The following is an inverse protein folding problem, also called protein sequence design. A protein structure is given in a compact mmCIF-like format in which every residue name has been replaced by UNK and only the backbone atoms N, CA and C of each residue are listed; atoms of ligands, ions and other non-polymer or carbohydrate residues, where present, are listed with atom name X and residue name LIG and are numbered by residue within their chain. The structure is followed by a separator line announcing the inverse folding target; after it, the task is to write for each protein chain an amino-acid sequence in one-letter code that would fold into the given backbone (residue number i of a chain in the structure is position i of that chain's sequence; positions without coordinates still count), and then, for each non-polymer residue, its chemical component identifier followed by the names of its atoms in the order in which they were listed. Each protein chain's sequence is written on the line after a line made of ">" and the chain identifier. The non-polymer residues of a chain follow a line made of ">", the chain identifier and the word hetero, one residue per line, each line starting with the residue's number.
data_IF_426012073551
#
_entry.id   IF_426012073551
#
_cell.length_a   1.000
_cell.length_b   1.000
_cell.length_c   1.000
_cell.angle_alpha   90.00
_cell.angle_beta   90.00
_cell.angle_gamma   90.00
#
_symmetry.space_group_name_H-M   'P 1'
#
loop_
_entity.id
_entity.type
_entity.pdbx_description
1 polymer ?
#
# COMPACT_ATOMS: atom_id res chain seq x y z
N UNK A 1 -5.60 -17.15 -30.48
CA UNK A 1 -4.22 -15.80 -30.21
C UNK A 1 -4.73 -15.21 -28.71
N UNK A 2 -3.76 -15.73 -27.86
CA UNK A 2 -3.87 -15.29 -26.25
C UNK A 2 -3.38 -14.12 -26.22
N UNK A 3 -4.69 -13.22 -25.99
CA UNK A 3 -3.73 -11.83 -25.55
C UNK A 3 -2.58 -11.73 -24.62
N UNK A 4 -1.35 -11.68 -25.06
CA UNK A 4 -0.51 -12.06 -23.84
C UNK A 4 -0.79 -10.90 -22.94
N UNK A 5 -1.11 -11.24 -21.50
CA UNK A 5 -1.80 -9.87 -20.73
C UNK A 5 0.03 -9.14 -20.35
N UNK A 6 -0.57 -8.13 -20.89
CA UNK A 6 0.79 -7.17 -20.55
C UNK A 6 0.54 -6.68 -19.37
N UNK A 7 1.63 -6.64 -18.55
CA UNK A 7 1.42 -5.93 -17.04
C UNK A 7 1.20 -4.86 -16.57
N UNK A 8 0.09 -4.32 -16.37
CA UNK A 8 -0.20 -2.92 -16.39
C UNK A 8 0.72 -2.17 -15.39
N UNK A 9 1.08 -0.97 -16.17
CA UNK A 9 1.66 0.05 -15.20
C UNK A 9 1.12 1.16 -14.69
N UNK A 10 1.49 1.07 -13.78
CA UNK A 10 0.66 1.94 -12.87
C UNK A 10 1.94 3.22 -11.37
N UNK A 11 1.63 4.78 -11.82
CA UNK A 11 2.54 5.69 -11.59
C UNK A 11 1.00 6.07 -10.31
N UNK A 12 2.16 6.08 -9.20
CA UNK A 12 1.04 6.39 -8.17
C UNK A 12 2.60 7.73 -7.58
N UNK A 13 1.67 9.13 -7.42
CA UNK A 13 2.36 10.19 -7.28
C UNK A 13 1.93 10.87 -5.99
N UNK A 14 2.54 10.25 -4.56
CA UNK A 14 2.34 11.02 -3.53
C UNK A 14 2.61 12.56 -3.27
N UNK A 15 2.04 13.62 -2.85
CA UNK A 15 1.77 14.68 -3.25
C UNK A 15 3.06 15.45 -2.42
N UNK A 16 3.64 16.57 -2.93
CA UNK A 16 4.46 17.25 -1.77
C UNK A 16 6.12 16.63 -1.73
N UNK A 17 6.55 16.36 -0.69
CA UNK A 17 7.86 16.12 -0.32
C UNK A 17 8.99 17.24 -0.38
N UNK A 18 9.60 16.63 0.87
CA UNK A 18 11.15 17.26 1.02
C UNK A 18 10.93 19.04 1.82
N UNK A 19 11.26 19.73 1.01
CA UNK A 19 10.91 21.61 1.35
C UNK A 19 9.51 21.88 1.57
N UNK A 20 8.97 21.01 0.40
CA UNK A 20 7.43 21.15 0.44
C UNK A 20 6.25 20.37 1.61
N UNK A 21 5.94 20.48 2.79
CA UNK A 21 5.24 19.71 3.57
C UNK A 21 3.49 19.63 2.87
N UNK A 22 3.76 20.15 2.13
CA UNK A 22 1.66 20.11 2.27
C UNK A 22 1.01 21.18 3.06
N UNK A 23 -0.01 20.73 3.05
CA UNK A 23 -1.13 20.97 4.52
C UNK A 23 -0.57 20.24 6.02
N UNK A 24 0.22 21.08 6.68
CA UNK A 24 0.54 20.89 7.61
C UNK A 24 -0.25 21.59 8.97
N UNK A 25 -1.13 20.55 9.02
CA UNK A 25 -1.98 20.95 10.68
C UNK A 25 -2.51 19.87 11.51
N UNK A 26 -2.93 20.06 13.10
CA UNK A 26 -3.45 18.85 13.70
C UNK A 26 -1.76 17.52 13.90
N UNK A 27 -1.07 18.41 13.81
CA UNK A 27 0.37 17.44 14.10
C UNK A 27 0.87 16.44 13.17
N UNK A 28 -0.10 16.34 11.63
CA UNK A 28 0.25 16.37 10.65
C UNK A 28 0.82 16.56 9.74
N UNK A 29 1.36 15.83 8.71
CA UNK A 29 1.99 16.59 7.41
C UNK A 29 1.53 16.11 5.98
N UNK A 30 0.89 16.39 5.41
CA UNK A 30 0.28 15.90 4.01
C UNK A 30 1.48 15.00 3.85
N UNK A 31 2.75 15.35 3.14
CA UNK A 31 3.81 14.55 2.56
C UNK A 31 4.10 13.38 2.94
N UNK A 32 3.72 12.97 4.77
CA UNK A 32 4.11 12.08 4.80
C UNK A 32 2.98 11.63 4.99
N UNK A 33 1.59 11.47 5.06
CA UNK A 33 0.58 10.62 4.39
C UNK A 33 0.40 9.83 3.59
N UNK A 34 0.72 11.24 2.54
CA UNK A 34 0.02 10.54 1.20
C UNK A 34 1.76 9.60 0.94
N UNK A 35 2.94 9.76 1.68
CA UNK A 35 3.94 8.79 1.14
C UNK A 35 3.40 7.29 1.32
N UNK A 36 2.62 7.55 3.17
CA UNK A 36 2.35 5.99 3.48
C UNK A 36 1.90 5.21 2.70
N UNK A 37 0.42 6.38 2.00
CA UNK A 37 -0.94 5.47 1.29
C UNK A 37 -0.52 5.37 0.40
N UNK A 38 0.19 5.51 -0.48
CA UNK A 38 1.12 5.26 -2.11
C UNK A 38 1.92 3.79 -1.49
N UNK A 39 2.46 3.52 -0.83
CA UNK A 39 3.42 2.55 -0.23
C UNK A 39 2.50 1.14 -0.05
N UNK A 40 1.47 1.74 0.80
CA UNK A 40 0.35 0.30 1.20
C UNK A 40 -0.08 0.42 -0.26
N UNK A 41 -0.71 1.50 -1.28
CA UNK A 41 -1.42 1.14 -1.99
C UNK A 41 -0.59 0.01 -3.31
N UNK A 42 0.71 0.50 -3.54
CA UNK A 42 1.35 -0.34 -4.64
C UNK A 42 1.51 -1.46 -3.85
N UNK A 43 2.23 -1.91 -2.47
CA UNK A 43 2.19 -3.10 -1.99
C UNK A 43 0.87 -3.96 -2.59
N UNK A 44 -0.01 -3.65 -2.40
CA UNK A 44 -1.37 -4.54 -2.81
C UNK A 44 -1.64 -4.15 -4.33
N UNK A 45 -1.48 -3.26 -5.37
CA UNK A 45 -1.45 -3.72 -6.32
C UNK A 45 -0.16 -4.86 -7.03
N UNK A 46 1.09 -4.42 -6.22
CA UNK A 46 1.91 -5.42 -7.03
C UNK A 46 1.62 -7.32 -6.69
N UNK A 47 1.26 -7.36 -5.26
CA UNK A 47 1.10 -8.68 -4.40
C UNK A 47 -0.23 -9.17 -4.98
N UNK A 48 -1.29 -8.57 -5.16
CA UNK A 48 -2.49 -9.01 -5.55
C UNK A 48 -2.96 -8.90 -6.54
N UNK A 49 -2.81 -8.03 -7.27
CA UNK A 49 -3.13 -7.75 -8.37
C UNK A 49 -2.13 -7.75 -9.71
N UNK A 50 -0.59 -8.15 -9.41
CA UNK A 50 0.57 -8.32 -10.68
C UNK A 50 0.83 -7.32 -11.52
N UNK A 51 0.49 -5.61 -10.66
CA UNK A 51 0.74 -4.58 -11.44
C UNK A 51 2.15 -4.41 -11.83
N UNK A 52 2.67 -3.78 -12.24
CA UNK A 52 3.82 -2.90 -12.19
C UNK A 52 3.48 -1.56 -11.71
N UNK A 53 4.67 -1.16 -10.45
CA UNK A 53 3.92 -0.09 -10.09
C UNK A 53 5.46 0.60 -9.37
N UNK A 54 5.36 2.29 -9.93
CA UNK A 54 6.48 3.56 -9.86
C UNK A 54 5.59 4.39 -8.69
N UNK A 55 6.69 4.76 -8.06
CA UNK A 55 5.69 5.92 -7.13
C UNK A 55 6.76 7.63 -8.22
N UNK A 56 6.70 8.39 -7.96
CA UNK A 56 7.73 9.45 -8.36
C UNK A 56 8.27 10.07 -7.57
N UNK A 57 7.77 9.67 -6.28
CA UNK A 57 9.03 9.57 -4.94
C UNK A 57 8.63 8.61 -4.03
N UNK A 58 9.62 7.88 -3.30
CA UNK A 58 9.42 6.65 -2.62
C UNK A 58 9.84 7.46 -1.11
N UNK A 59 10.61 8.57 -1.27
CA UNK A 59 11.32 8.68 0.15
C UNK A 59 10.67 10.65 0.74
N UNK A 60 11.34 10.96 1.06
CA UNK A 60 10.85 12.57 1.50
C UNK A 60 11.82 13.22 0.81
N UNK A 61 11.99 13.51 -0.04
CA UNK A 61 12.39 14.13 -2.01
C UNK A 61 11.14 15.54 -2.47
N UNK A 62 11.82 16.23 -2.62
CA UNK A 62 10.39 17.35 -3.40
C UNK A 62 10.69 17.03 -4.97
N UNK A 63 9.73 16.80 -5.67
CA UNK A 63 9.44 16.70 -6.95
C UNK A 63 8.28 17.65 -7.57
N UNK A 64 9.11 18.51 -8.64
CA UNK A 64 8.31 19.74 -9.11
C UNK A 64 7.31 19.53 -9.80
N UNK A 65 6.22 19.79 -10.22
CA UNK A 65 4.79 19.23 -11.01
C UNK A 65 4.93 18.41 -12.02
N UNK A 66 5.79 19.25 -13.53
CA UNK A 66 6.04 18.85 -14.35
C UNK A 66 7.00 17.69 -14.52
N UNK A 67 7.67 17.84 -13.45
CA UNK A 67 8.57 16.33 -13.46
C UNK A 67 7.79 15.10 -12.81
N UNK A 68 6.73 15.09 -12.20
CA UNK A 68 6.04 14.14 -11.46
C UNK A 68 5.51 13.46 -13.16
N UNK A 69 4.93 14.56 -13.84
CA UNK A 69 3.89 14.21 -14.89
C UNK A 69 5.15 13.46 -16.17
N UNK A 70 6.37 13.69 -15.95
CA UNK A 70 7.50 13.73 -16.89
C UNK A 70 7.54 12.48 -17.02
N UNK A 71 8.34 11.48 -15.50
CA UNK A 71 8.26 10.65 -14.83
C UNK A 71 7.29 9.40 -15.62
N UNK A 72 5.85 9.34 -15.13
CA UNK A 72 4.94 8.93 -15.43
C UNK A 72 4.69 8.51 -17.62
N UNK A 73 5.25 9.94 -17.88
CA UNK A 73 5.15 9.73 -19.31
C UNK A 73 6.41 9.14 -19.96
N UNK A 74 7.10 9.36 -19.37
CA UNK A 74 8.69 8.40 -19.87
C UNK A 74 8.93 6.69 -19.52
N UNK A 75 8.14 6.84 -18.58
CA UNK A 75 8.01 5.18 -18.11
C UNK A 75 7.00 4.40 -18.86
N UNK A 76 6.21 5.20 -19.28
CA UNK A 76 5.04 4.85 -20.50
C UNK A 76 4.16 4.05 -19.56
N UNK A 77 3.19 4.64 -18.77
CA UNK A 77 2.41 4.40 -17.26
C UNK A 77 0.95 4.64 -18.37
N UNK A 78 -0.02 3.33 -18.06
CA UNK A 78 -1.05 3.19 -18.28
C UNK A 78 -2.05 4.25 -17.68
N UNK A 79 -1.76 4.02 -16.11
CA UNK A 79 -2.45 4.87 -15.16
C UNK A 79 -1.96 5.58 -14.09
N UNK A 80 -1.81 7.14 -14.08
CA UNK A 80 -1.69 7.93 -13.01
C UNK A 80 -2.72 7.96 -12.06
N UNK A 81 -2.07 7.90 -10.52
CA UNK A 81 -3.44 8.47 -9.57
C UNK A 81 -2.15 9.42 -8.62
N UNK A 82 -2.76 10.77 -8.57
CA UNK A 82 -1.52 11.96 -7.70
C UNK A 82 -2.84 11.25 -6.53
N UNK A 83 -1.70 11.24 -5.31
CA UNK A 83 -2.64 10.93 -3.73
C UNK A 83 -2.71 12.63 -2.75
N UNK A 84 -3.75 12.65 -2.82
CA UNK A 84 -3.30 13.95 -1.75
C UNK A 84 -4.35 14.24 -0.71
N UNK A 85 -4.37 14.84 0.43
CA UNK A 85 -4.98 15.85 1.48
C UNK A 85 -5.27 16.91 1.36
N UNK A 86 -6.79 17.30 1.42
CA UNK A 86 -6.68 18.60 1.37
C UNK A 86 -6.85 19.21 2.64
N UNK A 87 -7.33 20.82 2.36
CA UNK A 87 -7.19 21.60 3.19
C UNK A 87 -8.30 22.54 2.96
N UNK A 88 -8.78 23.34 3.99
CA UNK A 88 -9.48 24.70 3.17
C UNK A 88 -10.92 24.47 4.52
N UNK A 89 -11.20 23.99 5.43
CA UNK A 89 -12.20 23.95 6.49
C UNK A 89 -13.63 23.18 5.81
N UNK A 90 -12.89 22.17 5.10
CA UNK A 90 -13.83 20.88 4.81
C UNK A 90 -14.14 19.98 5.29
N UNK A 91 -14.38 19.14 5.03
CA UNK A 91 -14.48 17.47 5.53
C UNK A 91 -14.81 16.77 4.22
N UNK A 92 -14.49 15.15 4.43
CA UNK A 92 -14.78 14.13 3.19
C UNK A 92 -13.71 13.94 2.28
N UNK A 93 -13.94 13.00 1.36
CA UNK A 93 -13.60 12.63 -0.06
C UNK A 93 -13.82 13.28 -1.06
N UNK A 94 -12.64 13.37 -2.14
CA UNK A 94 -13.20 13.79 -3.25
C UNK A 94 -12.40 13.75 -4.22
N UNK A 95 -12.27 13.75 -6.08
CA UNK A 95 -11.54 13.39 -6.89
C UNK A 95 -11.69 14.20 -7.73
N UNK A 96 -10.54 14.39 -8.69
CA UNK A 96 -10.60 15.16 -10.04
C UNK A 96 -9.94 14.63 -10.96
N UNK A 97 -10.13 14.65 -12.22
CA UNK A 97 -10.00 14.92 -13.50
C UNK A 97 -9.17 15.69 -14.10
N UNK A 98 -8.25 16.37 -14.73
CA UNK A 98 -8.38 17.31 -16.00
C UNK A 98 -9.53 17.88 -16.65
N UNK A 99 -9.86 19.17 -16.61
CA UNK A 99 -11.12 19.92 -16.74
C UNK A 99 -11.64 19.83 -18.27
N UNK A 100 -10.67 19.35 -18.77
CA UNK A 100 -11.29 19.40 -20.56
C UNK A 100 -11.51 17.79 -20.82
N UNK A 101 -11.48 17.22 -19.72
CA UNK A 101 -12.32 15.82 -20.37
C UNK A 101 -13.82 15.37 -19.62
N UNK A 102 -14.35 14.92 -20.36
CA UNK A 102 -15.63 15.50 -19.76
C UNK A 102 -16.02 14.07 -18.76
N UNK A 103 -16.84 13.93 -18.08
CA UNK A 103 -17.27 12.61 -17.45
C UNK A 103 -17.41 11.41 -18.01
N UNK A 104 -18.58 11.23 -18.86
CA UNK A 104 -18.48 10.62 -20.28
C UNK A 104 -17.14 9.75 -20.44
N UNK A 105 -15.84 10.68 -20.92
CA UNK A 105 -14.96 10.32 -21.53
C UNK A 105 -14.17 8.38 -20.67
N UNK A 106 -12.90 7.96 -21.45
CA UNK A 106 -12.60 7.00 -20.76
C UNK A 106 -12.11 7.26 -19.13
N UNK A 107 -11.33 8.42 -18.92
CA UNK A 107 -10.49 9.22 -17.94
C UNK A 107 -11.80 9.39 -16.81
N UNK A 108 -12.73 9.91 -17.59
CA UNK A 108 -13.99 10.39 -15.89
C UNK A 108 -14.93 9.03 -15.84
N UNK A 109 -14.76 7.91 -16.60
CA UNK A 109 -15.34 6.79 -16.08
C UNK A 109 -14.52 5.95 -15.20
N UNK A 110 -13.47 5.73 -15.52
CA UNK A 110 -12.09 5.42 -14.51
C UNK A 110 -11.97 6.34 -13.24
N UNK A 111 -12.04 7.46 -13.02
CA UNK A 111 -12.58 8.11 -12.20
C UNK A 111 -13.33 7.83 -11.17
N UNK A 112 -14.33 7.68 -11.62
CA UNK A 112 -16.33 7.03 -10.88
C UNK A 112 -15.76 6.08 -10.51
N UNK A 113 -15.14 5.18 -11.42
CA UNK A 113 -14.76 3.54 -10.56
C UNK A 113 -13.50 3.29 -9.81
N UNK A 114 -12.55 4.70 -9.40
CA UNK A 114 -11.25 5.20 -8.46
C UNK A 114 -12.37 4.86 -7.44
N UNK A 115 -12.70 6.61 -7.65
CA UNK A 115 -13.56 7.03 -6.11
C UNK A 115 -14.48 6.19 -5.37
N UNK A 116 -15.20 5.42 -6.52
CA UNK A 116 -17.03 4.84 -5.50
C UNK A 116 -16.03 3.84 -4.74
N UNK A 117 -15.05 2.87 -5.39
CA UNK A 117 -14.21 1.91 -4.56
C UNK A 117 -13.45 2.42 -3.04
N UNK A 118 -12.75 3.82 -3.57
CA UNK A 118 -12.10 4.69 -2.07
C UNK A 118 -13.12 4.46 -1.13
N UNK A 119 -14.62 5.69 -1.67
CA UNK A 119 -15.45 6.05 -0.88
C UNK A 119 -16.08 4.49 0.25
N UNK A 120 -16.27 3.82 -0.62
CA UNK A 120 -17.24 2.18 -0.27
C UNK A 120 -16.31 1.80 0.83
N UNK A 121 -14.97 2.02 0.87
CA UNK A 121 -14.24 1.65 1.98
C UNK A 121 -14.23 2.45 3.22
N UNK A 122 -14.51 3.77 3.29
CA UNK A 122 -14.85 4.77 3.90
C UNK A 122 -15.43 5.46 4.30
N UNK A 123 -17.21 5.30 3.60
CA UNK A 123 -18.61 6.23 3.69
C UNK A 123 -18.94 5.88 5.23
N UNK A 124 -18.70 5.06 5.82
CA UNK A 124 -19.07 5.03 7.30
C UNK A 124 -18.06 6.01 8.31
N UNK A 125 -17.50 6.69 8.62
CA UNK A 125 -16.87 7.58 8.91
C UNK A 125 -16.49 8.64 7.88
N UNK A 126 -17.02 9.16 6.53
CA UNK A 126 -16.47 10.60 6.43
C UNK A 126 -17.83 10.70 5.22
N UNK A 127 -17.84 12.04 4.39
CA UNK A 127 -18.47 12.49 3.60
C UNK A 127 -18.20 12.04 2.10
N UNK A 128 -18.95 11.83 1.19
CA UNK A 128 -18.71 12.09 -0.30
C UNK A 128 -18.28 13.52 -0.73
N UNK A 129 -17.70 14.17 -1.26
CA UNK A 129 -17.72 15.33 -2.06
C UNK A 129 -17.68 15.08 -3.06
N UNK A 130 -18.09 14.07 -4.05
CA UNK A 130 -18.29 13.91 -5.26
C UNK A 130 -16.86 13.91 -6.56
N UNK A 131 -17.42 13.74 -7.55
CA UNK A 131 -16.07 13.39 -8.38
C UNK A 131 -16.21 15.20 -9.45
N UNK A 132 -14.93 15.44 -9.13
CA UNK A 132 -14.85 16.84 -10.30
C UNK A 132 -13.72 16.72 -11.18
N UNK A 133 -13.50 18.21 -11.86
CA UNK A 133 -12.75 18.12 -12.22
C UNK A 133 -11.93 19.72 -12.30
N UNK A 134 -11.04 19.79 -12.82
CA UNK A 134 -9.81 20.83 -12.42
C UNK A 134 -8.93 20.97 -13.04
N UNK A 135 -8.20 22.00 -13.45
CA UNK A 135 -6.54 22.24 -14.28
C UNK A 135 -5.47 21.93 -13.39
N UNK A 136 -5.22 20.82 -13.27
CA UNK A 136 -3.82 20.67 -12.16
C UNK A 136 -3.00 20.29 -12.97
N UNK A 137 -1.88 20.61 -12.97
CA UNK A 137 -0.65 20.80 -13.48
C UNK A 137 -0.18 18.87 -14.20
N UNK A 138 -0.44 18.22 -12.97
CA UNK A 138 0.22 16.65 -12.92
C UNK A 138 -1.51 16.15 -13.57
N UNK A 139 -2.70 16.36 -13.60
CA UNK A 139 -3.53 15.65 -14.85
C UNK A 139 -3.78 16.02 -16.16
N UNK A 140 -3.06 17.93 -16.35
CA UNK A 140 -2.92 18.45 -17.25
C UNK A 140 -1.99 17.47 -18.35
N UNK A 141 -0.65 17.48 -17.45
CA UNK A 141 0.53 17.18 -18.03
C UNK A 141 1.12 16.10 -18.86
N UNK A 142 0.03 14.78 -17.74
CA UNK A 142 0.24 13.45 -18.11
C UNK A 142 -0.55 12.84 -19.81
N UNK A 143 0.20 11.81 -20.21
CA UNK A 143 -0.21 11.20 -21.47
C UNK A 143 -1.28 10.49 -21.48
N UNK A 144 -1.26 9.39 -20.22
CA UNK A 144 -2.56 8.72 -20.14
C UNK A 144 -3.63 9.18 -19.33
N UNK A 145 -4.27 8.07 -19.16
CA UNK A 145 -6.14 9.04 -18.05
C UNK A 145 -4.67 9.17 -16.58
N UNK A 146 -5.15 10.03 -15.78
CA UNK A 146 -4.70 10.58 -14.82
C UNK A 146 -6.04 10.93 -13.67
N UNK A 147 -5.64 10.90 -12.75
CA UNK A 147 -6.63 11.07 -11.45
C UNK A 147 -6.08 11.67 -10.33
N UNK A 148 -6.25 12.99 -9.84
CA UNK A 148 -6.07 13.14 -8.03
C UNK A 148 -7.18 12.98 -7.49
N UNK A 149 -6.81 12.16 -5.90
CA UNK A 149 -7.86 12.14 -4.82
C UNK A 149 -7.10 12.87 -3.44
N UNK A 150 -8.18 13.78 -3.25
CA UNK A 150 -8.00 14.50 -1.94
C UNK A 150 -8.80 13.39 -0.96
N UNK A 151 -7.75 13.09 0.38
CA UNK A 151 -8.42 11.78 1.20
C UNK A 151 -8.42 12.46 2.27
N UNK A 152 -9.98 13.06 2.51
CA UNK A 152 -9.99 13.75 3.98
C UNK A 152 -9.22 15.27 3.86
N UNK A 153 -9.66 16.11 5.00
CA UNK A 153 -9.14 17.53 5.71
C UNK A 153 -8.39 17.64 6.37
N UNK A 154 -6.75 17.69 6.38
CA UNK A 154 -6.16 17.74 7.74
C UNK A 154 -5.99 18.51 8.87
N UNK A 155 -6.68 19.61 8.67
CA UNK A 155 -7.03 21.09 9.15
C UNK A 155 -8.25 20.60 10.18
N UNK A 156 -9.28 19.73 9.59
CA UNK A 156 -10.50 19.31 10.23
C UNK A 156 -9.92 18.58 11.26
N UNK A 157 -10.34 18.61 12.34
CA UNK A 157 -9.90 17.76 13.65
C UNK A 157 -10.59 16.80 13.54
N UNK A 158 -11.79 15.93 13.26
CA UNK A 158 -12.20 15.13 13.04
C UNK A 158 -11.54 14.02 11.82
N UNK A 159 -11.15 14.75 10.60
CA UNK A 159 -10.94 13.86 9.35
C UNK A 159 -9.30 13.42 10.30
N UNK A 160 -8.42 14.69 10.66
CA UNK A 160 -7.28 14.71 11.76
C UNK A 160 -7.36 12.96 12.29
N UNK A 161 -7.98 12.87 13.26
CA UNK A 161 -8.33 11.35 13.96
C UNK A 161 -8.75 10.49 13.66
N UNK A 162 -8.97 10.61 11.84
CA UNK A 162 -9.17 9.19 11.28
C UNK A 162 -7.69 9.10 10.23
N UNK A 163 -7.13 10.46 9.84
CA UNK A 163 -5.81 10.32 9.54
C UNK A 163 -4.59 9.78 10.27
N UNK A 164 -4.56 9.82 11.56
CA UNK A 164 -3.38 9.37 12.49
C UNK A 164 -3.79 7.86 12.86
N UNK A 165 -4.62 7.31 12.58
CA UNK A 165 -5.33 6.05 12.29
C UNK A 165 -4.43 5.26 11.20
N UNK A 166 -3.34 4.39 11.43
CA UNK A 166 -3.12 3.26 10.67
C UNK A 166 -4.00 2.35 9.87
N UNK A 167 -5.26 2.36 10.63
CA UNK A 167 -6.42 1.34 10.14
C UNK A 167 -6.92 1.99 9.01
N UNK A 168 -6.98 3.37 8.95
CA UNK A 168 -7.64 4.31 8.85
C UNK A 168 -6.74 4.44 7.10
N UNK A 169 -5.52 4.61 7.53
CA UNK A 169 -4.66 4.53 6.37
C UNK A 169 -4.78 3.21 5.56
N UNK A 170 -4.61 2.22 5.37
CA UNK A 170 -4.55 1.18 5.08
C UNK A 170 -6.75 0.90 4.32
N UNK A 171 -7.46 1.30 4.83
CA UNK A 171 -9.02 1.46 4.09
C UNK A 171 -8.20 2.24 2.68
N UNK A 172 -7.82 3.66 3.08
CA UNK A 172 -7.40 4.51 1.91
C UNK A 172 -6.60 3.60 1.16
N UNK A 173 -5.12 2.39 1.40
CA UNK A 173 -4.77 2.26 0.14
C UNK A 173 -5.53 1.40 -0.31
N UNK A 174 -6.52 0.67 0.39
CA UNK A 174 -7.26 -0.83 0.11
C UNK A 174 -7.61 -0.20 -1.38
N UNK A 175 -9.02 0.49 -0.83
CA UNK A 175 -9.55 1.26 -1.91
C UNK A 175 -9.16 2.05 -2.82
N UNK A 176 -8.23 2.77 -3.27
CA UNK A 176 -7.16 2.88 -4.20
C UNK A 176 -6.50 1.82 -4.67
N UNK A 177 -6.12 0.82 -4.47
CA UNK A 177 -5.60 -0.33 -5.21
C UNK A 177 -7.25 -1.34 -5.88
N UNK A 178 -7.93 -1.31 -4.99
CA UNK A 178 -9.17 -1.93 -5.60
C UNK A 178 -9.58 -1.45 -6.76
N UNK A 179 -9.77 -0.25 -6.72
CA UNK A 179 -10.32 1.03 -7.63
C UNK A 179 -8.97 0.77 -8.82
N UNK A 180 -8.39 1.13 -8.29
CA UNK A 180 -7.14 1.35 -10.12
C UNK A 180 -7.26 0.26 -10.60
N UNK A 181 -7.15 -0.94 -9.76
CA UNK A 181 -7.34 -2.62 -10.56
C UNK A 181 -8.67 -2.50 -11.20
N UNK A 182 -9.88 -2.26 -10.91
CA UNK A 182 -11.27 -2.14 -11.51
C UNK A 182 -10.74 -1.07 -12.82
N UNK A 183 -10.61 -0.19 -12.20
CA UNK A 183 -10.16 0.60 -13.35
C UNK A 183 -9.39 0.78 -14.68
N UNK A 184 -8.35 -0.47 -14.42
CA UNK A 184 -7.39 -0.77 -15.85
C UNK A 184 -7.63 -1.94 -16.52
N UNK A 185 -8.52 -2.54 -15.50
CA UNK A 185 -9.21 -3.93 -16.13
C UNK A 185 -8.25 -5.06 -15.31
N UNK A 186 -7.49 -4.79 -14.38
CA UNK A 186 -6.91 -5.90 -13.41
C UNK A 186 -7.68 -6.74 -12.56
N UNK A 187 -7.55 -8.15 -12.39
CA UNK A 187 -8.21 -9.12 -11.67
C UNK A 187 -7.30 -9.36 -10.66
N UNK A 188 -7.33 -9.89 -9.83
CA UNK A 188 -6.67 -10.42 -8.93
C UNK A 188 -5.91 -11.94 -9.48
N UNK A 189 -4.73 -11.97 -9.05
CA UNK A 189 -3.83 -12.79 -9.00
C UNK A 189 -4.50 -13.69 -8.39
N UNK A 190 -5.19 -15.07 -9.37
CA UNK A 190 -5.51 -16.12 -9.15
C UNK A 190 -4.64 -16.99 -8.19
N UNK A 191 -4.18 -17.27 -6.96
CA UNK A 191 -3.68 -18.26 -6.13
C UNK A 191 -3.57 -19.87 -7.26
N UNK A 192 -3.88 -19.84 -8.41
CA UNK A 192 -4.45 -21.03 -9.30
C UNK A 192 -2.78 -20.60 -10.58
N UNK A 193 -2.09 -21.43 -10.11
CA UNK A 193 -0.72 -22.01 -11.01
C UNK A 193 -0.43 -20.71 -11.51
N UNK A 194 1.17 -20.32 -11.30
CA UNK A 194 2.00 -20.33 -11.65
C UNK A 194 2.83 -21.70 -11.50
N UNK A 195 2.67 -22.41 -11.88
CA UNK A 195 3.54 -23.44 -11.48
C UNK A 195 5.37 -23.27 -11.87
N UNK A 196 5.30 -22.25 -11.05
CA UNK A 196 6.72 -22.28 -10.45
C UNK A 196 7.23 -23.89 -9.62
N UNK A 197 8.30 -24.78 -9.86
CA UNK A 197 9.03 -25.68 -9.66
C UNK A 197 8.25 -25.98 -7.81
N UNK A 198 7.52 -26.60 -7.90
CA UNK A 198 7.17 -27.04 -6.39
C UNK A 198 8.00 -26.54 -5.27
N UNK A 199 8.16 -25.51 -4.44
CA UNK A 199 8.96 -25.35 -3.32
C UNK A 199 8.31 -26.96 -2.61
N UNK A 200 9.08 -27.97 -2.31
CA UNK A 200 8.91 -28.56 -1.50
C UNK A 200 8.48 -28.17 0.17
N UNK A 201 7.23 -28.28 0.37
CA UNK A 201 5.86 -27.47 1.46
C UNK A 201 6.94 -26.49 2.44
N UNK A 202 6.16 -25.47 2.37
CA UNK A 202 6.36 -24.45 3.34
C UNK A 202 6.24 -25.05 4.88
N UNK A 203 7.86 -24.71 5.06
CA UNK A 203 8.10 -25.32 6.71
C UNK A 203 7.77 -24.07 7.38
N UNK A 204 6.71 -24.61 8.46
CA UNK A 204 6.13 -23.92 9.34
C UNK A 204 6.88 -24.37 10.46
N UNK A 205 7.32 -23.53 11.69
CA UNK A 205 7.78 -23.96 13.15
C UNK A 205 6.82 -23.52 13.92
N UNK A 206 6.26 -24.98 14.59
CA UNK A 206 4.93 -24.75 15.46
C UNK A 206 5.59 -24.92 17.09
N UNK A 207 5.59 -23.89 17.78
CA UNK A 207 5.79 -23.97 19.10
C UNK A 207 5.07 -25.08 19.96
N UNK A 208 6.20 -25.67 20.37
CA UNK A 208 5.75 -26.95 21.75
C UNK A 208 5.50 -26.52 22.76
N UNK A 209 4.85 -27.56 23.56
CA UNK A 209 4.37 -27.38 24.92
C UNK A 209 5.68 -27.12 25.70
N UNK A 210 6.15 -26.59 26.51
CA UNK A 210 6.97 -26.47 27.32
C UNK A 210 6.75 -25.87 28.78
N UNK A 211 7.68 -26.36 29.73
CA UNK A 211 7.52 -25.88 30.75
C UNK A 211 7.35 -24.60 31.56
N UNK A 212 7.32 -23.02 30.32
CA UNK A 212 7.09 -22.02 30.98
C UNK A 212 5.96 -21.58 30.48
N UNK A 213 4.94 -22.66 29.72
CA UNK A 213 3.75 -22.05 28.56
C UNK A 213 4.21 -21.18 27.68
N UNK A 214 5.33 -20.77 27.50
CA UNK A 214 5.75 -19.96 26.21
C UNK A 214 6.93 -19.70 25.73
N UNK A 215 6.74 -19.12 24.43
CA UNK A 215 8.29 -19.14 23.75
C UNK A 215 9.00 -17.26 23.41
N UNK A 216 9.43 -17.03 23.26
CA UNK A 216 10.34 -15.50 22.94
C UNK A 216 10.32 -16.00 21.35
N UNK A 217 9.64 -14.58 20.58
CA UNK A 217 10.37 -14.02 19.36
C UNK A 217 10.81 -13.16 19.22
N UNK A 218 11.93 -12.60 18.60
CA UNK A 218 13.11 -11.43 18.63
C UNK A 218 12.27 -10.60 17.16
N UNK A 219 12.50 -9.47 17.70
CA UNK A 219 13.09 -8.55 16.40
C UNK A 219 14.52 -8.62 15.38
N UNK A 220 15.01 -9.15 16.35
CA UNK A 220 16.46 -9.06 15.29
C UNK A 220 17.21 -10.18 15.48
N UNK A 221 17.79 -11.31 14.75
CA UNK A 221 18.74 -12.13 15.00
C UNK A 221 19.98 -12.19 16.37
N UNK A 222 19.34 -11.76 17.55
CA UNK A 222 19.73 -11.70 18.36
C UNK A 222 18.90 -12.29 20.23
N UNK A 223 19.68 -13.29 20.76
CA UNK A 223 18.85 -13.67 21.90
C UNK A 223 18.16 -12.22 23.30
N UNK A 224 19.14 -11.04 22.95
CA UNK A 224 18.78 -9.95 23.84
C UNK A 224 17.48 -9.47 22.91
N UNK A 225 17.48 -9.24 21.96
CA UNK A 225 16.36 -8.53 21.13
C UNK A 225 14.88 -9.09 21.21
N UNK A 226 14.40 -9.24 22.48
CA UNK A 226 12.98 -9.88 23.01
C UNK A 226 12.17 -9.55 22.62
N UNK A 227 10.89 -9.71 22.11
CA UNK A 227 9.90 -8.86 20.88
C UNK A 227 8.37 -9.50 21.80
N UNK A 228 7.86 -10.39 21.60
CA UNK A 228 6.83 -11.09 22.58
C UNK A 228 7.03 -12.59 22.76
N UNK A 229 6.05 -12.67 23.85
CA UNK A 229 6.27 -14.13 24.04
C UNK A 229 4.74 -14.75 22.81
N UNK A 230 5.12 -16.15 22.67
CA UNK A 230 3.81 -16.69 21.81
C UNK A 230 3.64 -18.35 22.51
N UNK A 231 2.33 -18.44 22.04
CA UNK A 231 1.95 -19.89 23.12
C UNK A 231 2.23 -20.91 22.33
N UNK A 232 1.87 -21.87 22.93
CA UNK A 232 2.03 -23.45 22.23
C UNK A 232 0.95 -23.68 21.24
N UNK A 233 1.27 -24.09 20.15
CA UNK A 233 0.44 -24.24 19.48
C UNK A 233 0.11 -23.10 17.85
N UNK A 234 0.87 -22.53 18.14
CA UNK A 234 1.37 -21.14 17.31
C UNK A 234 2.05 -21.52 16.49
N UNK A 235 2.20 -21.29 15.23
CA UNK A 235 2.80 -21.46 13.93
C UNK A 235 2.96 -20.86 13.01
N UNK A 236 4.33 -20.39 12.79
CA UNK A 236 5.17 -19.22 11.68
C UNK A 236 5.63 -19.81 10.52
N UNK A 237 5.83 -19.13 9.66
CA UNK A 237 6.37 -19.61 8.19
C UNK A 237 7.61 -19.05 8.53
N UNK A 238 8.39 -20.26 8.41
CA UNK A 238 9.79 -19.51 8.14
C UNK A 238 10.40 -19.15 6.89
N UNK A 239 11.24 -18.40 6.83
CA UNK A 239 12.09 -17.79 5.79
C UNK A 239 13.27 -18.66 5.23
N UNK A 240 13.86 -18.45 6.17
CA UNK A 240 15.54 -19.26 6.45
C UNK A 240 15.91 -19.16 7.85
N UNK A 241 17.24 -20.11 8.04
CA UNK A 241 17.63 -20.37 9.28
C UNK A 241 18.77 -19.26 9.29
N UNK A 242 19.09 -18.74 10.73
CA UNK A 242 20.22 -18.09 10.76
C UNK A 242 21.16 -18.50 11.91
N UNK A 243 22.39 -18.26 12.03
CA UNK A 243 23.27 -18.84 13.10
C UNK A 243 23.73 -17.52 14.12
N UNK A 244 23.26 -17.29 15.57
CA UNK A 244 23.67 -16.55 16.39
C UNK A 244 24.11 -17.14 17.73
N UNK A 245 25.89 -16.46 17.29
CA UNK A 245 26.62 -17.03 18.86
C UNK A 245 26.16 -18.91 18.44
N UNK A 246 26.69 -19.35 17.78
CA UNK A 246 26.55 -20.69 17.56
C UNK A 246 25.33 -21.63 17.42
N UNK A 247 24.14 -20.77 18.07
CA UNK A 247 23.11 -21.60 18.04
C UNK A 247 22.02 -20.81 16.91
N UNK A 248 20.92 -21.63 16.50
CA UNK A 248 20.35 -21.46 15.26
C UNK A 248 19.13 -20.75 15.80
N UNK A 249 18.99 -19.88 14.92
CA UNK A 249 17.60 -19.37 14.99
C UNK A 249 16.45 -19.64 13.40
N UNK A 250 15.14 -19.37 13.41
CA UNK A 250 14.35 -19.19 12.13
C UNK A 250 14.24 -17.85 12.25
N UNK A 251 14.29 -17.31 10.88
CA UNK A 251 13.68 -16.22 10.47
C UNK A 251 12.20 -16.65 10.17
N UNK A 252 11.19 -15.25 10.02
CA UNK A 252 9.97 -15.69 9.93
C UNK A 252 9.73 -14.95 8.99
N UNK A 253 8.65 -15.10 8.55
CA UNK A 253 7.78 -14.34 7.00
C UNK A 253 7.63 -13.30 7.11
N UNK A 254 6.92 -13.27 8.87
CA UNK A 254 6.70 -11.66 9.33
C UNK A 254 7.84 -10.95 9.70
N UNK A 255 9.26 -11.32 9.22
CA UNK A 255 10.87 -10.48 9.64
C UNK A 255 11.57 -10.64 11.24
N UNK A 256 10.26 -11.19 12.30
CA UNK A 256 10.51 -11.89 13.26
C UNK A 256 11.50 -13.21 13.58
N UNK A 257 12.14 -13.25 14.79
CA UNK A 257 13.21 -14.60 14.47
C UNK A 257 12.36 -14.98 15.90
N UNK A 258 12.59 -16.82 15.54
CA UNK A 258 12.36 -17.56 17.14
C UNK A 258 13.43 -18.46 17.35
N UNK A 259 13.73 -19.09 18.36
CA UNK A 259 15.02 -20.20 18.09
C UNK A 259 14.61 -21.86 17.04
N UNK A 260 15.72 -22.28 16.85
CA UNK A 260 15.23 -23.16 16.18
C UNK A 260 15.38 -24.58 16.57
N UNK A 261 15.68 -24.25 17.98
CA UNK A 261 16.15 -25.82 18.98
C UNK A 261 15.14 -26.59 18.99
N UNK A 262 14.85 -28.07 18.52
CA UNK A 262 13.89 -28.75 18.28
C UNK A 262 13.09 -29.01 20.11
N UNK A 263 13.54 -29.01 21.10
CA UNK A 263 13.07 -28.82 21.81
C UNK A 263 12.08 -27.93 22.24
N UNK A 264 11.82 -26.74 21.56
CA UNK A 264 10.67 -25.46 21.68
C UNK A 264 9.71 -25.47 20.75
N UNK A 265 10.04 -25.91 19.42
CA UNK A 265 9.64 -25.50 18.05
C UNK A 265 9.94 -27.20 17.24
N UNK A 266 9.09 -27.50 16.92
CA UNK A 266 8.86 -28.30 15.73
C UNK A 266 8.77 -28.13 13.91
N UNK A 267 8.85 -28.26 13.22
CA UNK A 267 9.05 -28.39 11.67
C UNK A 267 7.76 -29.00 11.14
N UNK A 268 6.75 -28.06 10.91
CA UNK A 268 5.50 -28.99 10.48
C UNK A 268 5.79 -28.43 8.85
N UNK A 269 5.40 -29.30 7.74
CA UNK A 269 5.64 -28.95 6.50
C UNK A 269 3.94 -28.89 6.16
N UNK A 270 3.72 -27.99 5.30
CA UNK A 270 2.09 -27.68 5.07
C UNK A 270 1.73 -27.48 3.33
#
# INVERSE_FOLDING_TARGET
>A
MERLNMTKKIMLDPGHGGHDPGAAENGLREKDLVLKIAKKTKTILEKVYGASVKLTRSTDVYIDLSQRAKLANNWGADYFVSIHINAAGGTGFESFRYDKLAASSSTGKQQKTVHDFIYNKIKAKTSDRGKKSKNLAVLRETKMPALLTENLFIDRKEDAVLLKQESFLDLLAEGHAEGIAAAVGLKKVSSSSKTSPTPKGVKMAVVKPNADGWLWVYDKPNWSAKHKKVKPGEAFTIDKTVTVNGSKMYKLKSGLYITAATKYVQIKQK
#
